data_IF_457837790051
#
_entry.id   IF_457837790051
#
_cell.length_a   1.000
_cell.length_b   1.000
_cell.length_c   1.000
_cell.angle_alpha   90.00
_cell.angle_beta   90.00
_cell.angle_gamma   90.00
#
_symmetry.space_group_name_H-M   'P 1'
#
loop_
_entity.id
_entity.type
_entity.pdbx_description
1 polymer ?
#
# COMPACT_ATOMS: atom_id res chain seq x y z
N UNK A 1 20.48 -19.24 -2.85
CA UNK A 1 19.11 -19.80 -3.44
C UNK A 1 17.75 -19.50 -2.86
N UNK A 2 16.75 -19.21 -3.69
CA UNK A 2 15.57 -19.03 -2.47
C UNK A 2 15.11 -20.05 -2.96
N UNK A 3 14.45 -20.45 -1.65
CA UNK A 3 13.52 -21.14 -1.41
C UNK A 3 11.87 -21.18 -1.15
N UNK A 4 11.96 -19.94 -0.62
CA UNK A 4 9.92 -19.47 -0.13
C UNK A 4 9.99 -17.89 -0.93
N UNK A 5 9.20 -17.79 -1.90
CA UNK A 5 8.46 -16.65 -2.27
C UNK A 5 7.26 -16.49 -1.61
N UNK A 6 7.30 -15.41 -1.11
CA UNK A 6 5.73 -14.95 -0.57
C UNK A 6 5.79 -13.54 -1.08
N UNK A 7 4.37 -13.63 -1.97
CA UNK A 7 3.96 -12.44 -3.08
C UNK A 7 3.01 -11.75 -1.90
N UNK A 8 2.71 -10.83 -2.23
CA UNK A 8 1.70 -10.03 -1.54
C UNK A 8 1.74 -8.57 -2.26
N UNK A 9 0.25 -8.23 -3.17
CA UNK A 9 -0.21 -7.11 -3.82
C UNK A 9 0.41 -7.27 -5.52
N UNK A 10 -0.16 -6.62 -6.37
CA UNK A 10 0.43 -7.18 -8.06
C UNK A 10 0.30 -8.30 -8.24
N UNK A 11 0.01 -8.35 -9.57
CA UNK A 11 -0.18 -9.51 -10.41
C UNK A 11 0.96 -9.46 -11.72
N UNK A 12 2.41 -10.21 -11.18
CA UNK A 12 3.50 -10.29 -11.98
C UNK A 12 3.67 -11.06 -13.16
N UNK A 13 2.36 -11.97 -13.25
CA UNK A 13 1.89 -12.90 -14.75
C UNK A 13 1.46 -11.85 -15.61
N UNK A 14 0.87 -10.88 -15.17
CA UNK A 14 -0.25 -10.00 -16.05
C UNK A 14 1.05 -8.71 -16.36
N UNK A 15 1.80 -8.23 -15.78
CA UNK A 15 2.97 -7.06 -15.36
C UNK A 15 4.52 -7.18 -15.94
N UNK A 16 4.85 -8.22 -15.86
CA UNK A 16 6.08 -8.58 -16.67
C UNK A 16 6.42 -9.33 -17.94
N UNK A 17 7.02 -8.53 -18.76
CA UNK A 17 7.36 -8.89 -19.74
C UNK A 17 7.34 -10.07 -20.58
N UNK A 18 8.42 -10.44 -19.68
CA UNK A 18 8.40 -11.90 -20.33
C UNK A 18 8.01 -13.11 -19.70
N UNK A 19 6.57 -13.35 -20.06
CA UNK A 19 5.78 -14.23 -18.89
C UNK A 19 6.08 -16.20 -18.76
N UNK A 20 7.07 -16.42 -20.20
CA UNK A 20 7.80 -17.54 -20.42
C UNK A 20 9.08 -18.06 -19.56
N UNK A 21 9.75 -17.09 -19.24
CA UNK A 21 10.76 -16.69 -18.45
C UNK A 21 10.51 -16.45 -16.76
N UNK A 22 9.34 -15.81 -16.52
CA UNK A 22 8.88 -15.95 -15.25
C UNK A 22 8.25 -16.98 -14.98
N UNK A 23 7.48 -18.14 -15.15
CA UNK A 23 6.69 -19.24 -15.13
C UNK A 23 8.13 -20.41 -14.84
N UNK A 24 8.93 -20.25 -15.68
CA UNK A 24 10.25 -20.86 -15.45
C UNK A 24 10.94 -20.53 -14.08
N UNK A 25 11.24 -19.21 -14.18
CA UNK A 25 11.85 -18.80 -12.62
C UNK A 25 10.70 -18.95 -10.94
N UNK A 26 9.52 -19.07 -11.02
CA UNK A 26 8.32 -19.31 -10.52
C UNK A 26 7.93 -20.72 -9.89
N UNK A 27 8.68 -20.94 -10.77
CA UNK A 27 9.12 -22.95 -10.52
C UNK A 27 10.18 -23.44 -9.59
N UNK A 28 10.99 -22.70 -9.50
CA UNK A 28 12.56 -22.82 -8.94
C UNK A 28 12.10 -22.72 -7.43
N UNK A 29 11.52 -21.55 -6.61
CA UNK A 29 11.43 -21.84 -5.26
C UNK A 29 10.49 -23.33 -4.56
N UNK A 30 11.10 -23.85 -3.46
CA UNK A 30 10.06 -25.20 -3.15
C UNK A 30 8.28 -24.82 -2.65
N UNK A 31 8.86 -23.80 -2.25
CA UNK A 31 7.18 -23.06 -1.96
C UNK A 31 7.08 -21.58 -2.65
N UNK A 32 6.08 -21.13 -3.15
CA UNK A 32 5.03 -19.77 -3.07
C UNK A 32 4.03 -19.69 -2.76
N UNK A 33 3.93 -18.98 -2.28
CA UNK A 33 2.62 -18.05 -1.13
C UNK A 33 2.45 -17.19 -1.87
N UNK A 34 1.13 -16.85 -2.09
CA UNK A 34 0.58 -15.38 -2.86
C UNK A 34 -0.80 -14.75 -1.84
N UNK A 35 -0.91 -13.59 -1.23
CA UNK A 35 -1.94 -12.40 -0.70
C UNK A 35 -2.48 -12.18 -2.49
N UNK A 36 -3.80 -12.37 -2.00
CA UNK A 36 -4.61 -11.73 -3.22
C UNK A 36 -6.13 -11.84 -3.09
N UNK A 37 -6.87 -10.71 -3.60
CA UNK A 37 -8.24 -10.44 -3.23
C UNK A 37 -8.90 -11.54 -3.98
N UNK A 38 -8.73 -12.05 -5.61
CA UNK A 38 -9.16 -12.64 -6.54
C UNK A 38 -7.93 -13.56 -6.76
N UNK A 39 -8.89 -14.97 -7.86
CA UNK A 39 -7.94 -15.65 -8.68
C UNK A 39 -7.12 -14.91 -9.40
N UNK A 40 -5.92 -14.05 -9.32
CA UNK A 40 -5.14 -13.93 -10.48
C UNK A 40 -4.66 -14.71 -10.93
N UNK A 41 -3.79 -14.48 -12.54
CA UNK A 41 -2.74 -15.17 -13.15
C UNK A 41 -1.48 -15.80 -12.01
N UNK A 42 -0.79 -15.11 -11.44
CA UNK A 42 -0.13 -14.64 -10.09
C UNK A 42 -0.98 -16.04 -9.09
N UNK A 43 -2.04 -16.08 -8.44
CA UNK A 43 -2.64 -16.91 -7.30
C UNK A 43 -2.93 -18.01 -7.71
N UNK A 44 -3.38 -18.41 -9.22
CA UNK A 44 -3.00 -19.40 -9.77
C UNK A 44 -1.97 -20.35 -9.98
N UNK A 45 -0.81 -19.74 -9.70
CA UNK A 45 0.69 -20.52 -10.15
C UNK A 45 1.24 -20.28 -8.77
N UNK A 46 0.62 -19.87 -7.42
CA UNK A 46 0.61 -20.39 -6.38
C UNK A 46 0.71 -21.70 -5.54
N UNK A 47 1.61 -22.40 -4.79
CA UNK A 47 1.01 -23.27 -3.93
C UNK A 47 0.08 -22.70 -2.61
N UNK A 48 0.23 -21.97 -2.22
CA UNK A 48 -0.54 -21.65 -1.24
C UNK A 48 -1.30 -20.07 -1.12
N UNK A 49 -2.61 -20.06 -1.38
CA UNK A 49 -3.02 -18.40 -1.45
C UNK A 49 -3.69 -18.29 -0.10
N UNK A 50 -3.32 -16.81 0.08
CA UNK A 50 -4.05 -16.55 1.39
C UNK A 50 -4.97 -15.40 0.96
N UNK A 51 -6.05 -15.25 1.28
CA UNK A 51 -7.56 -14.34 0.76
C UNK A 51 -7.30 -13.27 1.41
N UNK A 52 -6.61 -12.80 0.60
CA UNK A 52 -6.49 -10.56 1.10
C UNK A 52 -7.93 -9.81 1.08
N UNK A 53 -8.05 -9.18 1.81
CA UNK A 53 -9.21 -8.51 2.12
C UNK A 53 -9.12 -7.01 1.02
N UNK A 54 -10.23 -6.73 0.38
CA UNK A 54 -10.82 -5.92 -0.46
C UNK A 54 -10.31 -4.10 0.11
N UNK A 55 -9.80 -3.22 -0.89
CA UNK A 55 -9.92 -1.40 0.04
C UNK A 55 -11.54 -1.37 0.84
N UNK A 56 -12.71 -1.74 0.05
CA UNK A 56 -14.07 -1.54 0.90
C UNK A 56 -13.90 -2.73 1.82
N UNK A 57 -12.94 -3.52 2.17
CA UNK A 57 -13.14 -4.15 3.77
C UNK A 57 -11.92 -4.21 4.72
N UNK A 58 -11.35 -3.35 4.67
CA UNK A 58 -10.75 -2.59 6.06
C UNK A 58 -10.68 -1.16 5.44
N UNK A 59 -10.13 -0.67 6.81
CA UNK A 59 -9.52 0.97 6.62
C UNK A 59 -8.04 0.98 6.43
N UNK A 60 -8.05 1.95 6.03
CA UNK A 60 -6.54 2.49 5.23
C UNK A 60 -6.04 3.81 4.94
N UNK A 61 -5.19 4.38 4.41
CA UNK A 61 -4.86 5.88 4.16
C UNK A 61 -4.55 6.06 3.02
N UNK A 62 -4.59 7.01 1.69
CA UNK A 62 -3.90 6.76 0.55
C UNK A 62 -3.77 8.41 0.31
N UNK A 63 -2.71 8.52 -0.85
CA UNK A 63 -2.40 10.39 -0.94
C UNK A 63 -4.09 9.95 -2.47
N UNK A 64 -3.98 11.14 -2.74
CA UNK A 64 -4.70 11.63 -4.42
C UNK A 64 -3.71 12.38 -5.00
N UNK A 65 -3.56 11.64 -6.40
CA UNK A 65 -3.36 11.95 -8.06
C UNK A 65 -2.23 10.74 -7.56
N UNK A 66 -1.73 10.43 -8.68
CA UNK A 66 -0.65 9.27 -8.92
C UNK A 66 0.79 10.17 -8.64
N UNK A 67 0.81 11.34 -9.32
CA UNK A 67 1.81 12.37 -9.77
C UNK A 67 1.92 13.49 -8.83
N UNK A 68 0.83 13.83 -8.87
CA UNK A 68 0.33 15.27 -8.23
C UNK A 68 0.56 15.64 -6.58
N UNK A 69 0.29 13.55 -6.09
CA UNK A 69 0.04 13.83 -4.43
C UNK A 69 -0.72 15.29 -3.82
N UNK A 70 -2.13 15.52 -4.01
CA UNK A 70 -2.93 16.67 -3.49
C UNK A 70 -3.29 16.69 -2.20
N UNK A 71 -3.26 15.28 -1.68
CA UNK A 71 -4.14 15.04 -0.95
C UNK A 71 -3.88 14.13 -0.09
N UNK A 72 -4.69 13.72 1.35
CA UNK A 72 -4.85 12.46 1.72
C UNK A 72 -6.48 11.91 1.86
N UNK A 73 -6.53 10.77 1.81
CA UNK A 73 -7.83 9.78 1.89
C UNK A 73 -7.81 8.92 3.19
N UNK A 74 -9.15 9.83 3.76
CA UNK A 74 -9.24 8.12 4.06
C UNK A 74 -10.50 7.23 3.93
N UNK A 75 -9.59 5.92 4.01
CA UNK A 75 -10.49 4.75 3.29
C UNK A 75 -11.03 4.25 4.42
N UNK A 76 -12.05 4.52 4.77
CA UNK A 76 -12.87 3.91 5.86
C UNK A 76 -13.39 2.43 5.48
N UNK A 77 -13.63 1.47 6.32
CA UNK A 77 -14.35 0.03 5.74
C UNK A 77 -15.91 0.53 5.48
N UNK A 78 -15.91 -0.16 4.77
CA UNK A 78 -17.54 -0.24 3.90
C UNK A 78 -18.49 -1.12 4.21
N UNK A 79 -17.88 -2.38 4.44
CA UNK A 79 -18.33 -3.45 4.38
C UNK A 79 -17.31 -4.61 5.18
N UNK A 80 -18.16 -5.59 5.76
CA UNK A 80 -17.30 -6.81 6.22
C UNK A 80 -16.72 -7.40 6.03
N UNK A 81 -14.99 -7.78 6.14
CA UNK A 81 -14.59 -8.73 5.13
C UNK A 81 -15.17 -9.87 4.58
N UNK A 82 -15.55 -10.40 3.50
CA UNK A 82 -16.26 -11.34 3.05
C UNK A 82 -15.03 -12.83 3.52
N UNK A 83 -16.17 -14.00 3.33
CA UNK A 83 -15.37 -15.38 3.99
C UNK A 83 -14.04 -15.37 4.67
N UNK A 84 -13.36 -15.87 4.44
CA UNK A 84 -11.82 -15.70 5.22
C UNK A 84 -10.70 -14.80 5.31
N UNK A 85 -11.38 -13.62 4.23
CA UNK A 85 -10.29 -12.67 3.73
C UNK A 85 -9.74 -11.90 4.94
N UNK A 86 -8.29 -11.62 5.02
CA UNK A 86 -8.44 -10.56 6.33
C UNK A 86 -7.25 -9.75 5.57
N UNK A 87 -7.05 -8.33 6.42
CA UNK A 87 -6.11 -7.23 5.80
C UNK A 87 -4.90 -7.98 5.66
N UNK A 88 -3.91 -7.67 4.71
CA UNK A 88 -2.39 -8.15 4.64
C UNK A 88 -1.56 -7.95 5.89
N UNK A 89 -2.35 -6.35 6.70
CA UNK A 89 -1.60 -6.50 7.99
C UNK A 89 -1.70 -7.44 8.83
N UNK A 90 -3.05 -8.06 9.25
CA UNK A 90 -3.39 -9.03 10.25
C UNK A 90 -2.82 -10.31 9.62
N UNK A 91 -2.80 -10.72 8.20
CA UNK A 91 -1.74 -11.91 7.95
C UNK A 91 -0.47 -11.42 8.51
N UNK A 92 0.26 -10.72 8.02
CA UNK A 92 1.80 -10.69 8.19
C UNK A 92 1.75 -10.74 9.58
N UNK A 93 0.92 -9.88 10.56
CA UNK A 93 1.20 -9.93 12.04
C UNK A 93 0.81 -11.22 12.60
N UNK A 94 0.44 -11.85 12.17
CA UNK A 94 -0.19 -13.70 12.34
C UNK A 94 0.75 -14.26 12.02
N UNK A 95 1.47 -13.94 11.22
CA UNK A 95 3.16 -14.89 10.57
C UNK A 95 4.48 -14.41 11.11
N UNK A 96 4.27 -12.64 11.67
CA UNK A 96 5.50 -12.31 12.56
C UNK A 96 5.36 -12.92 13.96
N UNK A 97 3.83 -13.12 14.41
CA UNK A 97 3.50 -13.62 16.08
C UNK A 97 4.27 -15.47 15.96
N UNK A 98 3.69 -16.13 15.03
CA UNK A 98 4.63 -17.39 14.71
C UNK A 98 5.98 -17.61 14.51
N UNK A 99 6.58 -16.73 13.69
CA UNK A 99 8.05 -16.58 13.80
C UNK A 99 8.85 -15.50 15.03
N UNK A 100 8.20 -15.42 16.37
CA UNK A 100 8.98 -14.50 17.05
C UNK A 100 9.02 -13.32 16.99
N UNK A 101 8.26 -12.72 16.30
CA UNK A 101 9.20 -11.45 16.04
C UNK A 101 7.61 -10.39 15.67
N UNK A 102 6.36 -10.93 16.45
CA UNK A 102 5.27 -9.68 16.08
C UNK A 102 5.52 -8.33 16.85
N UNK A 103 6.37 -7.73 17.92
CA UNK A 103 6.54 -6.95 18.34
C UNK A 103 7.30 -6.05 17.29
N UNK A 104 8.38 -6.70 17.09
CA UNK A 104 8.97 -6.23 16.16
C UNK A 104 8.53 -5.54 14.63
N UNK A 105 7.68 -6.44 13.91
CA UNK A 105 6.62 -5.72 13.10
C UNK A 105 5.47 -5.08 13.46
N UNK A 106 4.61 -5.31 14.27
CA UNK A 106 3.87 -4.14 14.80
C UNK A 106 4.31 -2.83 15.67
N UNK A 107 5.25 -2.52 16.28
CA UNK A 107 5.50 -1.97 17.08
C UNK A 107 4.37 -1.75 17.91
N UNK A 108 3.68 -3.02 18.38
CA UNK A 108 2.54 -2.75 19.42
C UNK A 108 1.54 -2.07 18.98
N UNK A 109 1.36 -1.52 17.75
CA UNK A 109 0.29 -0.89 16.58
C UNK A 109 -0.46 -2.02 16.51
N UNK A 110 -2.23 -1.35 16.25
CA UNK A 110 -2.85 -2.13 15.43
C UNK A 110 -2.95 -1.71 13.92
N UNK A 111 -3.74 -2.10 13.11
CA UNK A 111 -3.94 -1.14 11.92
C UNK A 111 -4.83 0.53 12.16
N UNK A 112 -5.24 0.61 12.79
CA UNK A 112 -5.78 1.94 13.28
C UNK A 112 -4.73 2.78 13.99
N UNK A 113 -3.72 2.02 14.68
CA UNK A 113 -2.69 2.73 15.27
C UNK A 113 -1.48 3.30 14.09
N UNK A 114 -1.43 2.08 13.28
CA UNK A 114 -0.38 2.90 11.79
C UNK A 114 -0.91 3.76 11.47
N UNK A 115 -2.32 3.64 10.89
CA UNK A 115 -3.32 4.79 10.24
C UNK A 115 -2.91 6.06 10.95
N UNK A 116 -3.16 6.39 12.07
CA UNK A 116 -2.76 7.36 13.02
C UNK A 116 -1.56 7.93 13.08
N UNK A 117 -0.79 6.88 13.32
CA UNK A 117 1.04 7.41 13.48
C UNK A 117 1.54 7.78 12.05
N UNK A 118 1.08 7.40 10.41
CA UNK A 118 1.35 7.54 9.33
C UNK A 118 0.38 9.07 9.00
N UNK A 119 -0.31 9.13 9.07
CA UNK A 119 -1.21 10.56 9.56
C UNK A 119 -0.13 11.52 10.19
N UNK A 120 -0.15 11.35 11.12
CA UNK A 120 0.82 12.20 12.14
C UNK A 120 2.22 12.45 11.48
N UNK A 121 2.63 11.55 10.83
CA UNK A 121 3.55 11.55 10.06
C UNK A 121 3.79 13.16 8.72
N UNK A 122 2.87 12.60 8.49
CA UNK A 122 2.35 13.58 7.15
C UNK A 122 2.03 14.78 7.42
N UNK A 123 1.53 14.75 8.89
CA UNK A 123 1.16 16.05 9.44
C UNK A 123 2.45 17.09 9.69
N UNK A 124 3.35 16.23 10.40
CA UNK A 124 4.88 16.91 11.01
C UNK A 124 6.04 17.26 9.29
N UNK A 125 5.56 16.23 8.49
CA UNK A 125 6.22 16.83 6.89
C UNK A 125 5.58 18.00 6.46
N UNK A 126 4.04 18.01 6.20
CA UNK A 126 3.32 19.11 5.47
C UNK A 126 3.63 20.30 6.55
N UNK A 127 4.16 20.67 8.60
CA UNK A 127 3.86 21.78 8.89
C UNK A 127 5.44 22.59 8.20
N UNK A 128 6.35 21.22 7.40
CA UNK A 128 8.21 21.40 6.92
C UNK A 128 7.66 22.63 6.08
N UNK A 129 6.92 22.13 4.89
CA UNK A 129 6.84 22.75 3.97
C UNK A 129 5.47 23.83 3.87
N UNK A 130 5.16 24.43 5.05
CA UNK A 130 3.90 24.85 5.49
C UNK A 130 2.43 24.50 4.64
N UNK A 131 2.51 23.56 5.36
CA UNK A 131 0.92 22.48 4.43
C UNK A 131 0.56 22.12 5.82
N UNK A 132 -0.69 22.74 6.00
CA UNK A 132 -1.33 22.71 7.76
C UNK A 132 -2.16 21.82 7.53
N UNK A 133 -2.15 20.28 7.99
CA UNK A 133 -3.13 19.60 7.90
C UNK A 133 -4.62 19.26 9.69
N UNK A 134 -5.19 19.08 9.18
CA UNK A 134 -6.53 19.05 10.33
C UNK A 134 -5.98 17.95 11.33
N UNK A 135 -6.60 17.79 12.57
CA UNK A 135 -6.21 16.78 13.38
C UNK A 135 -6.76 15.61 12.73
N UNK A 136 -6.53 14.37 13.28
CA UNK A 136 -7.00 13.15 12.90
C UNK A 136 -8.25 12.77 13.11
N UNK A 137 -8.89 13.26 13.78
CA UNK A 137 -10.69 12.86 13.91
C UNK A 137 -11.40 13.79 13.17
N UNK A 138 -10.84 15.08 12.74
CA UNK A 138 -11.64 16.07 11.98
C UNK A 138 -11.14 15.50 11.03
N UNK A 139 -9.88 15.08 10.08
CA UNK A 139 -9.53 14.04 8.30
C UNK A 139 -10.24 13.08 8.86
N UNK A 140 -10.52 12.17 9.32
CA UNK A 140 -10.99 10.75 9.34
C UNK A 140 -12.46 10.68 9.23
N UNK A 141 -13.10 11.39 9.86
CA UNK A 141 -14.67 12.08 9.84
C UNK A 141 -15.03 12.72 8.59
N UNK A 142 -13.81 13.59 8.03
CA UNK A 142 -14.52 14.54 6.59
C UNK A 142 -14.32 13.32 5.82
N UNK A 143 -13.17 12.46 6.13
CA UNK A 143 -13.01 11.73 4.71
C UNK A 143 -11.37 11.61 3.65
N UNK A 144 -11.43 12.98 3.78
CA UNK A 144 -10.48 13.60 2.91
C UNK A 144 -9.40 14.82 3.50
N UNK A 145 -8.50 15.08 3.13
CA UNK A 145 -7.94 16.77 2.75
C UNK A 145 -7.24 16.97 1.91
N UNK A 146 -7.46 18.23 1.22
CA UNK A 146 -6.35 18.60 0.07
C UNK A 146 -5.91 19.31 -0.03
N UNK A 147 -4.32 19.29 -0.16
CA UNK A 147 -3.80 20.64 0.18
C UNK A 147 -3.68 22.04 -0.45
N UNK A 148 -3.76 22.85 0.20
CA UNK A 148 -3.56 24.40 -0.39
C UNK A 148 -2.21 24.15 -1.20
N UNK A 149 -1.91 23.98 -2.27
CA UNK A 149 -0.78 24.13 -3.17
C UNK A 149 -0.83 26.02 -3.49
N UNK A 150 0.11 26.26 -3.39
CA UNK A 150 0.76 27.67 -3.64
C UNK A 150 0.74 28.04 -4.92
N UNK A 151 0.00 29.25 -5.33
CA UNK A 151 0.17 29.45 -7.21
C UNK A 151 1.29 29.07 -7.81
N UNK A 152 2.15 29.81 -7.33
CA UNK A 152 3.50 28.92 -8.04
C UNK A 152 3.61 27.76 -8.45
N UNK A 153 3.56 26.98 -7.26
CA UNK A 153 4.17 25.53 -7.66
C UNK A 153 2.79 24.63 -8.75
N UNK A 154 1.54 25.81 -8.45
CA UNK A 154 0.60 25.10 -9.83
C UNK A 154 0.86 25.14 -11.24
N UNK A 155 1.52 26.16 -11.37
CA UNK A 155 2.36 26.05 -12.79
C UNK A 155 3.94 25.13 -12.65
N UNK A 156 3.76 24.27 -12.26
CA UNK A 156 5.10 23.38 -12.35
C UNK A 156 5.11 22.51 -13.56
N UNK A 157 5.77 22.87 -14.52
CA UNK A 157 5.96 22.12 -15.42
C UNK A 157 6.93 21.19 -15.36
N UNK A 158 6.83 19.74 -15.37
CA UNK A 158 7.62 18.62 -15.02
C UNK A 158 9.01 18.47 -16.38
N UNK A 159 10.44 18.35 -15.95
CA UNK A 159 11.52 18.58 -16.64
C UNK A 159 11.74 19.75 -17.55
N UNK A 160 11.04 21.30 -16.97
CA UNK A 160 10.97 22.30 -17.73
C UNK A 160 12.33 23.19 -17.70
N UNK A 161 13.27 22.21 -16.90
CA UNK A 161 14.97 23.05 -16.96
C UNK A 161 15.36 22.13 -18.18
N UNK A 162 14.92 21.00 -18.72
CA UNK A 162 15.38 19.86 -19.49
C UNK A 162 14.86 20.32 -21.05
N UNK A 163 13.65 21.01 -20.75
CA UNK A 163 13.22 21.20 -22.37
C UNK A 163 13.82 22.79 -22.70
N UNK A 164 14.55 23.37 -21.62
CA UNK A 164 14.99 24.73 -21.79
C UNK A 164 16.99 24.52 -22.63
N UNK A 165 17.00 23.66 -21.62
CA UNK A 165 18.84 22.94 -21.62
C UNK A 165 18.57 21.23 -22.03
N UNK A 166 18.52 20.50 -23.12
CA UNK A 166 18.24 19.20 -22.90
C UNK A 166 19.79 18.30 -22.81
N UNK A 167 20.83 19.29 -22.77
CA UNK A 167 22.33 18.55 -22.56
C UNK A 167 22.44 18.20 -20.90
#
# INVERSE_FOLDING_TARGET
>A
EVRLVMWAGGNPFAHQPDTMNLERAWKKPETVIVTDTVWTATARHADIVLPAATAFEHADITNIGTYSNDGIVAMQQAIEPQWESKSDYWIFSQLAERLGCQEAFTEGLDEMGWIRRLYGDAQKMGERIGVKLPNFEDFWKKGYVLFDVREKDRKFVAFEDFRKDPK
#
